data_IF_056888910912
#
_entry.id   IF_056888910912
#
_cell.length_a   1.000
_cell.length_b   1.000
_cell.length_c   1.000
_cell.angle_alpha   90.00
_cell.angle_beta   90.00
_cell.angle_gamma   90.00
#
_symmetry.space_group_name_H-M   'P 1'
#
loop_
_entity.id
_entity.type
_entity.pdbx_description
1 polymer ?
#
# COMPACT_ATOMS: atom_id res chain seq x y z
N UNK A 1 -1.64 -16.80 7.17
CA UNK A 1 -2.68 -16.58 6.29
C UNK A 1 -3.64 -15.59 5.54
N UNK A 2 -3.33 -15.87 4.20
CA UNK A 2 -4.07 -14.17 3.87
C UNK A 2 -5.07 -13.27 3.97
N UNK A 3 -6.01 -13.84 4.47
CA UNK A 3 -6.44 -12.84 5.08
C UNK A 3 -6.66 -11.90 5.94
N UNK A 4 -5.86 -12.07 7.29
CA UNK A 4 -5.08 -10.97 7.98
C UNK A 4 -4.47 -9.87 7.19
N UNK A 5 -3.38 -10.43 6.40
CA UNK A 5 -3.03 -9.38 5.46
C UNK A 5 -3.66 -8.18 4.42
N UNK A 6 -4.74 -9.28 4.23
CA UNK A 6 -5.85 -8.57 3.32
C UNK A 6 -6.51 -7.54 4.18
N UNK A 7 -7.06 -7.91 5.36
CA UNK A 7 -7.62 -7.01 6.09
C UNK A 7 -6.82 -5.52 6.52
N UNK A 8 -5.57 -5.94 6.96
CA UNK A 8 -5.19 -4.96 7.39
C UNK A 8 -4.14 -3.93 6.20
N UNK A 9 -4.28 -4.00 5.18
CA UNK A 9 -4.01 -3.49 3.73
C UNK A 9 -5.40 -2.49 3.62
N UNK A 10 -6.45 -3.62 3.47
CA UNK A 10 -8.19 -2.56 3.38
C UNK A 10 -8.04 -1.40 4.70
N UNK A 11 -7.52 -1.71 5.67
CA UNK A 11 -8.06 -0.80 6.94
C UNK A 11 -6.91 -0.10 6.67
N UNK A 12 -5.68 -0.33 6.16
CA UNK A 12 -4.80 0.89 5.89
C UNK A 12 -5.08 1.98 4.67
N UNK A 13 -6.02 1.10 4.07
CA UNK A 13 -6.27 1.89 2.68
C UNK A 13 -7.68 2.81 3.06
N UNK A 14 -8.53 2.59 3.99
CA UNK A 14 -9.65 3.35 4.61
C UNK A 14 -9.27 4.35 5.50
N UNK A 15 -8.31 4.22 6.47
CA UNK A 15 -7.48 5.28 7.20
C UNK A 15 -6.69 6.61 6.36
N UNK A 16 -6.01 5.95 4.87
CA UNK A 16 -5.15 7.41 4.45
C UNK A 16 -6.81 7.46 3.30
N UNK A 17 -7.22 7.11 3.14
CA UNK A 17 -8.45 7.79 2.01
C UNK A 17 -9.16 9.17 3.04
N UNK A 18 -9.60 8.19 4.25
CA UNK A 18 -10.29 9.64 5.45
C UNK A 18 -9.61 10.35 6.05
N UNK A 19 -8.07 10.21 6.01
CA UNK A 19 -6.90 11.29 6.54
C UNK A 19 -7.40 10.72 8.08
N UNK A 20 -7.67 9.56 8.14
CA UNK A 20 -7.75 9.04 9.74
C UNK A 20 -5.77 8.58 9.94
N UNK A 21 -5.49 9.58 10.33
CA UNK A 21 -3.80 9.53 10.50
C UNK A 21 -3.48 8.68 11.76
N UNK A 22 -4.09 8.99 12.90
CA UNK A 22 -3.93 7.94 13.88
C UNK A 22 -4.46 6.80 13.71
N UNK A 23 -5.14 6.47 12.98
CA UNK A 23 -5.47 4.68 12.61
C UNK A 23 -4.28 4.24 11.85
N UNK A 24 -3.97 5.26 10.82
CA UNK A 24 -2.76 4.72 9.43
C UNK A 24 -1.62 4.33 10.21
N UNK A 25 -0.87 5.60 11.41
CA UNK A 25 -0.07 4.96 12.19
C UNK A 25 0.23 3.75 13.25
N UNK A 26 -1.33 3.38 13.93
CA UNK A 26 -1.13 2.53 14.40
C UNK A 26 -1.14 1.58 13.47
N UNK A 27 -2.01 1.45 12.33
CA UNK A 27 -1.66 -0.12 11.45
C UNK A 27 -0.56 -0.10 11.04
N UNK A 28 0.98 0.68 11.47
CA UNK A 28 2.04 0.40 10.46
C UNK A 28 2.82 0.29 11.46
N UNK A 29 3.99 0.01 11.13
CA UNK A 29 5.45 -0.22 12.33
C UNK A 29 6.09 1.11 12.40
N UNK A 30 7.12 1.17 13.53
CA UNK A 30 7.75 2.33 14.12
C UNK A 30 8.46 2.76 12.80
N UNK A 31 8.88 1.70 12.29
CA UNK A 31 10.21 1.85 11.24
C UNK A 31 9.62 1.65 9.85
N UNK A 32 8.33 1.71 9.55
CA UNK A 32 7.82 1.08 8.27
C UNK A 32 8.39 2.47 7.18
N UNK A 33 8.60 1.77 6.39
CA UNK A 33 9.01 2.78 5.12
C UNK A 33 8.48 2.76 3.85
N UNK A 34 7.92 3.96 3.30
CA UNK A 34 7.46 3.99 2.20
C UNK A 34 8.19 4.55 0.81
N UNK A 35 7.58 4.75 -0.06
CA UNK A 35 8.69 5.12 -1.24
C UNK A 35 8.24 4.71 -2.33
N UNK A 36 8.73 5.71 -3.40
CA UNK A 36 8.69 4.71 -5.06
C UNK A 36 9.60 5.12 -5.90
N UNK A 37 9.35 5.21 -7.13
CA UNK A 37 10.39 4.96 -8.04
C UNK A 37 11.48 6.19 -7.73
N UNK A 38 11.15 6.97 -6.62
CA UNK A 38 12.30 8.55 -6.76
C UNK A 38 12.69 7.93 -5.32
N UNK A 39 12.39 7.49 -4.56
CA UNK A 39 13.03 7.32 -3.21
C UNK A 39 12.27 6.44 -2.36
N UNK A 40 12.85 6.72 -1.17
CA UNK A 40 12.35 5.61 0.16
C UNK A 40 12.86 6.44 1.38
N UNK A 41 11.91 6.76 2.31
CA UNK A 41 12.16 7.14 3.31
C UNK A 41 11.28 6.31 4.98
N UNK A 42 11.72 6.49 5.75
CA UNK A 42 11.13 5.56 6.97
C UNK A 42 10.58 6.32 7.98
N UNK A 43 10.29 5.80 9.01
CA UNK A 43 9.68 5.86 10.04
C UNK A 43 8.02 6.60 9.97
N UNK A 44 7.24 7.07 11.51
CA UNK A 44 6.06 7.47 11.03
C UNK A 44 6.16 8.91 10.70
N UNK A 45 6.93 9.76 10.79
CA UNK A 45 7.00 10.99 10.08
C UNK A 45 6.89 11.28 8.96
N UNK A 46 7.64 10.33 8.13
CA UNK A 46 7.73 10.37 6.75
C UNK A 46 6.69 9.53 6.28
N UNK A 47 5.85 8.74 6.88
CA UNK A 47 4.77 8.15 6.54
C UNK A 47 3.48 9.26 6.33
N UNK A 48 3.42 9.88 7.24
CA UNK A 48 2.50 11.37 7.52
C UNK A 48 2.71 12.25 6.77
N UNK A 49 4.00 12.44 6.46
CA UNK A 49 4.54 13.54 5.37
C UNK A 49 3.66 13.04 4.00
N UNK A 50 4.32 11.70 3.55
CA UNK A 50 4.04 11.21 2.67
C UNK A 50 2.39 11.12 2.45
N UNK A 51 1.67 10.44 3.54
CA UNK A 51 0.16 10.33 3.30
C UNK A 51 -0.45 11.78 3.24
N UNK A 52 0.41 13.14 3.45
CA UNK A 52 -0.43 14.24 3.65
C UNK A 52 0.21 15.09 2.30
N UNK A 53 1.22 14.54 1.47
CA UNK A 53 1.66 15.04 0.24
C UNK A 53 1.49 14.73 -0.55
N UNK A 54 0.79 13.36 -0.97
CA UNK A 54 -0.09 12.20 -2.01
C UNK A 54 -0.94 13.25 -2.53
N UNK A 55 -2.13 13.78 -1.22
CA UNK A 55 -3.16 14.71 -1.81
C UNK A 55 -4.46 14.16 -3.05
N UNK A 56 -3.67 11.87 -3.08
CA UNK A 56 -4.86 11.44 -3.49
C UNK A 56 -5.68 10.56 -2.93
N UNK A 57 -6.89 9.92 -3.52
CA UNK A 57 -7.39 9.05 -3.18
C UNK A 57 -7.23 7.63 -3.59
N UNK A 58 -6.47 6.38 -3.08
CA UNK A 58 -6.57 5.22 -3.76
C UNK A 58 -7.53 3.84 -3.28
N UNK A 59 -8.21 3.52 -4.07
CA UNK A 59 -9.14 3.05 -4.24
C UNK A 59 -8.58 1.45 -4.67
N UNK A 60 -8.45 0.31 -3.16
CA UNK A 60 -8.47 -0.90 -3.61
C UNK A 60 -8.76 -1.99 -4.14
N UNK A 61 -8.40 -2.48 -5.47
CA UNK A 61 -9.14 -3.27 -6.29
C UNK A 61 -8.54 -4.92 -6.18
N UNK A 62 -8.11 -5.22 -7.33
CA UNK A 62 -7.30 -6.59 -7.42
C UNK A 62 -5.94 -6.61 -6.42
N UNK A 63 -6.14 -7.66 -5.60
CA UNK A 63 -4.82 -8.13 -4.62
C UNK A 63 -4.29 -9.73 -4.76
N UNK A 64 -2.89 -9.62 -5.15
CA UNK A 64 -1.97 -10.53 -4.82
C UNK A 64 -1.45 -10.60 -3.47
N UNK A 65 -1.31 -12.23 -3.20
CA UNK A 65 -1.02 -12.23 -1.76
C UNK A 65 0.04 -13.00 -1.48
N UNK A 66 1.18 -13.04 -1.09
CA UNK A 66 2.32 -14.34 -1.05
C UNK A 66 3.03 -13.81 -0.25
N UNK A 67 3.55 -14.71 1.31
CA UNK A 67 4.36 -14.78 2.35
C UNK A 67 4.10 -13.09 2.89
N UNK A 68 3.30 -12.66 3.28
CA UNK A 68 3.30 -10.95 4.06
C UNK A 68 3.63 -9.91 2.94
N UNK A 69 3.76 -10.35 1.79
CA UNK A 69 3.52 -9.40 0.56
C UNK A 69 2.24 -9.25 -0.36
N UNK A 70 1.47 -8.03 -0.27
CA UNK A 70 0.60 -7.97 -0.92
C UNK A 70 0.70 -6.94 -1.65
N UNK A 71 0.23 -7.38 -2.82
CA UNK A 71 0.09 -6.44 -4.04
C UNK A 71 -1.09 -5.88 -4.48
N UNK A 72 -1.48 -4.60 -4.72
CA UNK A 72 -2.69 -3.74 -4.40
C UNK A 72 -3.07 -3.02 -5.98
N UNK A 73 -4.04 -3.35 -6.87
CA UNK A 73 -3.90 -2.34 -7.66
C UNK A 73 -4.81 -1.57 -7.32
N UNK A 74 -4.55 -0.28 -7.73
CA UNK A 74 -5.38 0.99 -7.20
C UNK A 74 -6.17 1.63 -8.31
N UNK A 75 -7.57 2.05 -8.13
CA UNK A 75 -8.14 3.55 -8.66
C UNK A 75 -7.86 4.54 -8.47
N UNK A 76 -6.82 5.16 -8.77
CA UNK A 76 -6.56 6.52 -8.06
C UNK A 76 -6.78 7.74 -8.53
N UNK A 77 -7.76 8.59 -7.97
CA UNK A 77 -8.41 9.92 -7.72
C UNK A 77 -7.56 11.21 -7.60
N UNK A 78 -6.99 12.36 -8.55
CA UNK A 78 -6.45 12.99 -7.71
C UNK A 78 -6.67 14.49 -8.59
N UNK A 79 -6.52 15.57 -8.83
CA UNK A 79 -6.85 16.72 -9.23
C UNK A 79 -6.35 16.74 -10.33
N UNK A 80 -5.37 15.53 -10.92
CA UNK A 80 -5.05 15.66 -12.77
C UNK A 80 -6.23 14.64 -13.10
N UNK A 81 -7.05 13.95 -12.45
CA UNK A 81 -7.96 13.12 -12.84
C UNK A 81 -7.84 11.59 -12.48
N UNK A 82 -8.58 10.50 -13.22
CA UNK A 82 -8.18 9.55 -12.72
C UNK A 82 -7.38 8.48 -13.13
N UNK A 83 -6.51 8.07 -12.86
CA UNK A 83 -5.67 6.59 -12.96
C UNK A 83 -5.03 5.37 -12.52
N UNK A 84 -4.90 4.53 -12.92
CA UNK A 84 -4.23 3.36 -12.58
C UNK A 84 -2.93 2.83 -11.59
N UNK A 85 -2.49 2.43 -10.59
CA UNK A 85 -1.26 2.16 -9.93
C UNK A 85 -1.12 0.95 -9.33
N UNK A 86 -0.55 0.61 -8.61
CA UNK A 86 -0.61 -0.56 -7.63
C UNK A 86 0.91 -0.11 -6.81
N UNK A 87 0.62 -0.91 -5.74
CA UNK A 87 1.17 -0.34 -4.26
C UNK A 87 1.40 -2.13 -3.77
N UNK A 88 2.84 -2.28 -3.42
CA UNK A 88 3.43 -3.44 -2.79
C UNK A 88 3.73 -3.37 -1.09
N UNK A 89 2.88 -3.81 -0.60
CA UNK A 89 2.89 -4.16 1.26
C UNK A 89 3.66 -5.03 1.83
N UNK A 90 4.29 -5.14 2.60
CA UNK A 90 4.86 -5.99 3.43
C UNK A 90 3.90 -5.69 5.13
N UNK A 91 3.48 -7.02 4.95
CA UNK A 91 2.52 -7.16 6.63
C UNK A 91 3.20 -8.15 7.56
N UNK A 92 3.59 -7.66 8.80
CA UNK A 92 4.03 -8.39 9.36
C UNK A 92 3.48 -8.00 10.86
N UNK A 93 2.57 -9.17 11.38
CA UNK A 93 1.84 -9.20 12.88
C UNK A 93 1.14 -8.27 12.34
N UNK A 94 0.43 -8.05 12.04
CA UNK A 94 -0.69 -7.27 11.43
C UNK A 94 -0.38 -5.68 11.27
N UNK A 95 0.76 -5.50 10.95
CA UNK A 95 1.38 -4.44 10.82
C UNK A 95 1.55 -4.13 9.16
N UNK A 96 1.54 -3.03 8.77
CA UNK A 96 2.18 -2.81 7.40
C UNK A 96 3.59 -2.20 7.94
N UNK A 97 4.66 -3.09 7.14
CA UNK A 97 6.17 -2.38 7.52
C UNK A 97 6.65 -1.83 6.45
N UNK A 98 6.15 -2.15 5.13
CA UNK A 98 6.67 -0.90 3.96
C UNK A 98 5.22 -1.03 2.78
N UNK A 99 5.11 0.15 2.65
CA UNK A 99 4.81 0.44 1.16
C UNK A 99 5.70 1.23 0.06
N UNK A 100 5.62 0.42 -1.05
CA UNK A 100 6.18 0.91 -2.31
C UNK A 100 5.21 1.27 -3.33
N UNK A 101 5.10 1.86 -4.04
CA UNK A 101 4.02 2.60 -5.11
C UNK A 101 4.84 2.76 -6.52
N UNK A 102 3.97 1.83 -7.29
CA UNK A 102 4.84 1.29 -8.73
C UNK A 102 3.81 1.96 -9.63
N UNK A 103 3.88 2.35 -11.01
CA UNK A 103 3.18 3.21 -11.71
C UNK A 103 2.23 2.62 -12.31
N UNK A 104 2.16 0.91 -12.30
CA UNK A 104 1.33 -0.04 -13.17
C UNK A 104 1.70 -1.49 -11.97
N UNK A 105 0.54 -2.21 -12.38
CA UNK A 105 0.36 -3.63 -11.49
C UNK A 105 1.26 -4.68 -12.23
N UNK A 106 1.84 -4.76 -13.49
CA UNK A 106 3.30 -5.50 -14.32
C UNK A 106 4.23 -5.17 -13.19
N UNK A 107 4.83 -3.68 -12.65
CA UNK A 107 5.82 -3.26 -12.06
C UNK A 107 5.70 -4.02 -10.89
N UNK A 108 4.69 -3.58 -10.21
CA UNK A 108 4.43 -4.19 -8.95
C UNK A 108 4.39 -5.88 -8.80
N UNK A 109 4.22 -6.57 -9.53
CA UNK A 109 4.22 -7.82 -9.34
C UNK A 109 5.63 -8.29 -10.20
N UNK A 110 6.55 -7.94 -10.77
CA UNK A 110 7.71 -8.18 -11.06
C UNK A 110 8.53 -7.87 -9.99
N UNK A 111 8.44 -6.66 -9.50
CA UNK A 111 9.39 -6.16 -8.49
C UNK A 111 9.62 -6.95 -7.00
N UNK A 112 8.29 -7.82 -6.72
CA UNK A 112 7.92 -8.50 -5.44
C UNK A 112 7.42 -10.33 -6.44
N UNK A 113 8.09 -10.56 -7.37
CA UNK A 113 7.86 -12.07 -7.70
C UNK A 113 6.41 -12.80 -8.00
N UNK A 114 5.33 -11.79 -7.30
CA UNK A 114 4.04 -12.49 -7.40
C UNK A 114 3.56 -12.62 -8.59
N UNK A 115 2.63 -13.57 -8.77
CA UNK A 115 2.16 -14.22 -10.32
C UNK A 115 0.51 -14.29 -9.98
N UNK A 116 -0.15 -14.40 -11.32
CA UNK A 116 -1.80 -14.43 -11.15
C UNK A 116 -2.07 -15.38 -10.29
N UNK A 117 -1.35 -16.66 -9.87
CA UNK A 117 -1.91 -17.40 -8.86
C UNK A 117 -1.61 -16.88 -7.39
N UNK A 118 -0.89 -15.80 -7.23
CA UNK A 118 -1.29 -15.20 -6.12
C UNK A 118 -2.66 -14.52 -5.98
N UNK A 119 -3.24 -14.20 -6.91
CA UNK A 119 -4.40 -13.21 -6.88
C UNK A 119 -5.19 -14.06 -6.36
N UNK A 120 -5.73 -13.20 -4.99
CA UNK A 120 -6.68 -13.04 -3.11
C UNK A 120 -8.01 -13.24 -4.38
N UNK A 121 -8.51 -14.21 -3.84
CA UNK A 121 -10.62 -13.62 -4.51
C UNK A 121 -11.02 -14.93 -4.92
#
# INVERSE_FOLDING_TARGET
MTTSEIATVLAWHDALNEQDFDTLVSLSSDDVEVGDAKGAAQGHTALLEWARSSGVKAEPGRMYVRDGIVVVEEAVTSAAGNSTAASAFRVVHDHVTSVFRHPDLASALAATELTEKDLAG
#
